data_IF_877286789084
#
_entry.id   IF_877286789084
#
_cell.length_a   1.000
_cell.length_b   1.000
_cell.length_c   1.000
_cell.angle_alpha   90.00
_cell.angle_beta   90.00
_cell.angle_gamma   90.00
#
_symmetry.space_group_name_H-M   'P 1'
#
loop_
_entity.id
_entity.type
_entity.pdbx_description
1 polymer ?
#
# COMPACT_ATOMS: atom_id res chain seq x y z
N UNK A 1 -4.58 -20.95 -8.29
CA UNK A 1 -4.86 -20.46 -9.42
C UNK A 1 -4.56 -19.16 -9.80
N UNK A 2 -4.29 -18.74 -11.58
CA UNK A 2 -3.69 -17.56 -11.63
C UNK A 2 -5.16 -17.00 -11.86
N UNK A 3 -5.26 -15.94 -11.05
CA UNK A 3 -6.58 -14.74 -11.72
C UNK A 3 -6.43 -14.49 -12.97
N UNK A 4 -7.52 -14.68 -13.64
CA UNK A 4 -7.68 -14.23 -15.70
C UNK A 4 -8.00 -12.55 -15.41
N UNK A 5 -6.37 -11.98 -16.07
CA UNK A 5 -6.69 -10.80 -16.05
C UNK A 5 -6.64 -10.23 -17.39
N UNK A 6 -6.85 -11.16 -18.16
CA UNK A 6 -7.17 -10.71 -19.57
C UNK A 6 -8.24 -9.98 -19.86
N UNK A 7 -9.66 -9.66 -19.13
CA UNK A 7 -10.49 -8.60 -19.60
C UNK A 7 -10.07 -7.15 -18.70
N UNK A 8 -8.59 -6.89 -18.35
CA UNK A 8 -8.49 -5.70 -18.53
C UNK A 8 -7.87 -5.08 -19.84
N UNK A 9 -7.74 -5.73 -20.54
CA UNK A 9 -7.12 -5.33 -22.21
C UNK A 9 -8.02 -5.50 -23.33
N UNK A 10 -9.60 -6.26 -22.92
CA UNK A 10 -10.40 -6.39 -22.94
C UNK A 10 -11.73 -5.06 -23.21
N UNK A 11 -11.46 -3.91 -23.38
CA UNK A 11 -12.40 -2.55 -22.76
C UNK A 11 -13.54 -2.62 -23.95
N UNK A 12 -13.20 -2.61 -25.07
CA UNK A 12 -13.86 -2.13 -25.93
C UNK A 12 -14.15 -3.36 -27.12
N UNK A 13 -15.78 -3.41 -27.70
CA UNK A 13 -15.66 -4.80 -28.72
C UNK A 13 -15.71 -3.55 -30.01
N UNK A 14 -15.59 -4.66 -31.35
CA UNK A 14 -15.56 -4.07 -32.59
C UNK A 14 -16.71 -2.76 -32.89
N UNK A 15 -18.08 -3.05 -32.08
CA UNK A 15 -19.04 -1.95 -31.96
C UNK A 15 -18.08 -0.62 -30.92
N UNK A 16 -17.09 -0.14 -30.43
CA UNK A 16 -17.15 0.29 -29.06
C UNK A 16 -17.74 0.70 -28.31
N UNK A 17 -18.54 -0.03 -27.85
CA UNK A 17 -18.84 -0.58 -26.53
C UNK A 17 -18.19 -1.45 -25.47
N UNK A 18 -18.47 -1.34 -23.87
CA UNK A 18 -17.53 -1.61 -23.04
C UNK A 18 -17.95 -3.03 -23.05
N UNK A 19 -17.08 -4.11 -22.92
CA UNK A 19 -17.71 -5.70 -23.24
C UNK A 19 -18.12 -5.88 -22.03
N UNK A 20 -18.69 -6.97 -21.63
CA UNK A 20 -19.35 -7.59 -20.76
C UNK A 20 -18.10 -7.91 -19.83
N UNK A 21 -17.11 -8.73 -20.58
CA UNK A 21 -16.15 -8.56 -19.90
C UNK A 21 -15.22 -8.28 -18.86
N UNK A 22 -14.93 -6.81 -19.59
CA UNK A 22 -14.69 -5.84 -18.94
C UNK A 22 -15.42 -5.27 -17.56
N UNK A 23 -16.77 -4.97 -17.94
CA UNK A 23 -17.61 -4.93 -16.44
C UNK A 23 -17.79 -5.75 -15.51
N UNK A 24 -17.47 -7.10 -15.75
CA UNK A 24 -17.22 -7.94 -14.66
C UNK A 24 -15.95 -8.46 -13.92
N UNK A 25 -15.13 -8.00 -14.76
CA UNK A 25 -13.55 -7.75 -14.49
C UNK A 25 -13.44 -6.93 -13.01
N UNK A 26 -14.21 -5.50 -13.76
CA UNK A 26 -14.06 -4.33 -12.56
C UNK A 26 -14.53 -4.31 -11.71
N UNK A 27 -16.07 -4.80 -11.78
CA UNK A 27 -16.20 -5.65 -10.64
C UNK A 27 -16.01 -6.41 -10.11
N UNK A 28 -15.20 -7.31 -9.97
CA UNK A 28 -14.41 -8.04 -9.01
C UNK A 28 -13.41 -7.44 -8.68
N UNK A 29 -12.59 -7.04 -9.36
CA UNK A 29 -11.24 -6.13 -9.10
C UNK A 29 -12.16 -5.06 -7.77
N UNK A 30 -12.78 -4.68 -8.00
CA UNK A 30 -13.79 -3.59 -6.56
C UNK A 30 -13.94 -4.42 -5.61
N UNK A 31 -14.38 -5.41 -5.87
CA UNK A 31 -14.67 -6.28 -4.70
C UNK A 31 -13.84 -6.93 -3.61
N UNK A 32 -12.58 -6.98 -4.65
CA UNK A 32 -11.11 -7.69 -3.92
C UNK A 32 -10.52 -6.44 -3.25
N UNK A 33 -10.50 -4.77 -4.03
CA UNK A 33 -10.03 -4.44 -3.61
C UNK A 33 -10.52 -3.70 -2.20
N UNK A 34 -11.38 -3.90 -2.09
CA UNK A 34 -12.71 -3.61 -0.90
C UNK A 34 -12.43 -4.36 0.43
N UNK A 35 -11.92 -5.89 0.17
CA UNK A 35 -11.38 -6.36 1.38
C UNK A 35 -10.27 -6.66 1.41
N UNK A 36 -8.89 -5.97 0.72
CA UNK A 36 -7.84 -5.63 1.43
C UNK A 36 -7.56 -4.95 2.12
N UNK A 37 -6.31 -4.78 2.75
CA UNK A 37 -5.56 -3.98 3.64
C UNK A 37 -5.83 -2.47 3.22
N UNK A 38 -6.27 -2.20 2.15
CA UNK A 38 -5.60 -0.86 1.51
C UNK A 38 -6.64 0.37 1.21
N UNK A 39 -7.84 -0.39 2.01
CA UNK A 39 -9.07 0.75 2.07
C UNK A 39 -8.99 1.48 3.39
N UNK A 40 -9.17 3.26 3.43
CA UNK A 40 -9.20 3.69 3.93
C UNK A 40 -10.15 4.29 4.73
N UNK A 41 -10.30 4.58 6.32
CA UNK A 41 -11.40 5.13 6.82
C UNK A 41 -12.92 5.35 6.25
N UNK A 42 -12.74 5.74 5.26
CA UNK A 42 -14.09 6.24 4.28
C UNK A 42 -14.47 5.47 3.28
N UNK A 43 -13.84 4.24 2.94
CA UNK A 43 -14.22 3.15 2.67
C UNK A 43 -13.79 3.45 1.17
N UNK A 44 -12.83 4.79 0.86
CA UNK A 44 -12.26 4.53 -0.88
C UNK A 44 -10.79 3.48 -1.00
N UNK A 45 -11.08 3.66 -1.84
CA UNK A 45 -9.49 2.21 -2.76
C UNK A 45 -8.80 3.17 -3.51
N UNK A 46 -7.85 2.85 -3.54
CA UNK A 46 -7.04 3.85 -5.05
C UNK A 46 -7.45 3.35 -6.16
N UNK A 47 -7.17 4.44 -6.96
CA UNK A 47 -7.85 4.25 -8.58
C UNK A 47 -6.86 3.70 -9.44
N UNK A 48 -6.67 2.48 -10.08
CA UNK A 48 -6.09 2.06 -10.93
C UNK A 48 -6.14 2.80 -12.75
N UNK A 49 -7.08 3.22 -12.76
CA UNK A 49 -7.14 4.16 -13.92
C UNK A 49 -6.30 4.69 -14.85
N UNK A 50 -5.77 4.76 -15.75
CA UNK A 50 -4.69 5.66 -16.37
C UNK A 50 -4.48 7.07 -16.39
N UNK A 51 -5.24 7.30 -16.03
CA UNK A 51 -5.35 8.87 -15.30
C UNK A 51 -4.94 9.31 -13.76
N UNK A 52 -5.50 8.18 -12.74
CA UNK A 52 -5.23 8.33 -11.33
C UNK A 52 -3.86 7.80 -11.10
N UNK A 53 -3.40 6.40 -11.76
CA UNK A 53 -2.37 5.93 -11.66
C UNK A 53 -2.12 5.14 -9.96
N UNK A 54 -3.24 4.91 -9.68
CA UNK A 54 -2.84 4.53 -7.96
C UNK A 54 -2.72 5.65 -6.97
N UNK A 55 -2.90 7.03 -7.36
CA UNK A 55 -1.98 8.27 -6.28
C UNK A 55 -4.12 8.05 -5.65
N UNK A 56 -4.59 8.17 -6.44
CA UNK A 56 -6.02 9.32 -5.14
C UNK A 56 -6.52 7.81 -4.95
N UNK A 57 -7.18 8.09 -3.85
CA UNK A 57 -8.69 7.01 -3.05
C UNK A 57 -9.94 8.16 -3.35
N UNK A 58 -10.43 7.30 -4.09
CA UNK A 58 -12.11 7.26 -4.32
C UNK A 58 -12.92 6.57 -3.79
N UNK A 59 -14.23 6.42 -3.80
CA UNK A 59 -15.22 6.16 -3.47
C UNK A 59 -14.79 4.35 -4.67
N UNK A 60 -15.33 3.54 -4.60
CA UNK A 60 -15.70 2.35 -5.59
C UNK A 60 -16.55 2.57 -6.46
N UNK A 61 -17.72 3.50 -6.63
CA UNK A 61 -18.80 4.09 -7.71
C UNK A 61 -17.88 5.09 -8.44
N UNK A 62 -16.87 5.45 -8.47
CA UNK A 62 -16.21 6.65 -8.92
C UNK A 62 -14.87 6.00 -9.31
N UNK A 63 -14.38 5.13 -8.92
CA UNK A 63 -13.35 4.41 -9.02
C UNK A 63 -13.78 3.23 -10.64
N UNK A 64 -15.23 2.92 -10.34
CA UNK A 64 -15.25 1.92 -11.74
C UNK A 64 -16.28 2.82 -12.98
N UNK A 65 -16.40 4.02 -12.14
CA UNK A 65 -16.67 4.90 -13.53
C UNK A 65 -15.10 5.46 -13.97
N UNK A 66 -14.13 5.37 -13.64
CA UNK A 66 -13.18 6.03 -13.88
C UNK A 66 -12.52 4.58 -15.14
N UNK A 67 -13.02 3.34 -14.09
CA UNK A 67 -12.33 2.68 -15.47
C UNK A 67 -13.11 2.54 -16.48
N UNK A 68 -14.19 2.38 -16.60
CA UNK A 68 -15.07 2.73 -17.41
C UNK A 68 -14.42 3.75 -18.79
N UNK A 69 -14.60 4.56 -17.97
CA UNK A 69 -13.87 6.00 -18.74
C UNK A 69 -12.84 5.78 -19.68
N UNK A 70 -11.76 5.63 -18.77
CA UNK A 70 -10.12 5.87 -18.79
C UNK A 70 -9.70 4.17 -19.18
N UNK A 71 -10.63 3.14 -18.87
CA UNK A 71 -9.54 2.12 -18.54
C UNK A 71 -8.83 2.17 -17.52
N UNK A 72 -8.27 0.75 -17.14
CA UNK A 72 -7.61 0.50 -16.33
C UNK A 72 -5.61 0.72 -16.84
N UNK A 73 -4.91 0.65 -16.18
CA UNK A 73 -3.82 1.13 -16.30
C UNK A 73 -2.93 -0.42 -16.84
N UNK A 74 -2.44 -0.52 -17.96
CA UNK A 74 -2.21 -1.46 -18.39
C UNK A 74 -1.22 -2.63 -17.97
N UNK A 75 -0.36 -1.97 -17.12
CA UNK A 75 1.01 -1.83 -16.39
C UNK A 75 0.70 -2.39 -15.21
N UNK A 76 -0.29 -2.46 -14.47
CA UNK A 76 -1.21 -2.59 -13.64
C UNK A 76 -2.18 -4.02 -13.36
N UNK A 77 -0.49 -4.61 -13.91
CA UNK A 77 -1.16 -6.68 -13.78
C UNK A 77 -0.91 -7.47 -12.74
N UNK A 78 0.03 -6.45 -11.63
CA UNK A 78 -0.21 -7.61 -10.64
C UNK A 78 -1.17 -6.08 -9.59
N UNK A 79 -1.57 -6.32 -8.83
CA UNK A 79 -2.85 -6.06 -7.88
C UNK A 79 -2.28 -5.56 -6.28
N UNK A 80 -0.82 -5.15 -6.53
CA UNK A 80 0.29 -4.93 -5.49
C UNK A 80 -0.16 -4.18 -4.14
N UNK A 81 -1.54 -2.82 -4.62
CA UNK A 81 -2.16 -2.35 -4.14
C UNK A 81 -3.55 -2.50 -3.56
N UNK A 82 -4.20 -3.83 -3.90
CA UNK A 82 -5.38 -4.54 -3.95
C UNK A 82 -5.35 -5.96 -3.88
N UNK A 83 -5.03 -6.05 -2.81
CA UNK A 83 -4.71 -7.93 -2.31
C UNK A 83 -4.13 -8.81 -3.15
N UNK A 84 -2.78 -8.90 -4.01
CA UNK A 84 -1.91 -9.47 -4.34
C UNK A 84 -0.64 -9.24 -3.16
N UNK A 85 -0.78 -9.91 -1.80
CA UNK A 85 0.37 -10.38 -1.45
C UNK A 85 0.73 -11.22 -1.71
N UNK A 86 2.20 -11.46 -2.52
CA UNK A 86 2.62 -12.39 -2.52
C UNK A 86 2.29 -13.71 -1.38
N UNK A 87 1.97 -14.52 -1.53
CA UNK A 87 1.72 -15.43 -0.57
C UNK A 87 3.03 -15.89 -0.83
N UNK A 88 3.86 -15.71 0.60
CA UNK A 88 4.96 -15.90 0.63
C UNK A 88 5.48 -16.88 0.74
N UNK A 89 6.17 -18.14 -0.14
CA UNK A 89 6.43 -19.42 -0.04
C UNK A 89 7.70 -19.54 0.89
N UNK A 90 6.91 -20.04 2.20
CA UNK A 90 7.29 -20.59 3.15
C UNK A 90 6.56 -21.79 2.86
N UNK A 91 7.53 -22.69 2.33
CA UNK A 91 7.52 -23.88 2.88
C UNK A 91 8.89 -23.85 2.92
N UNK A 92 8.53 -24.43 4.50
CA UNK A 92 10.15 -25.08 4.76
C UNK A 92 10.21 -26.14 4.23
N UNK A 93 11.80 -26.36 3.87
CA UNK A 93 12.58 -27.03 4.89
C UNK A 93 14.25 -27.20 4.68
N UNK A 94 14.75 -26.57 5.45
CA UNK A 94 15.86 -27.26 6.20
C UNK A 94 17.60 -26.80 5.06
N UNK A 95 18.20 -26.71 6.20
CA UNK A 95 19.88 -27.40 5.45
C UNK A 95 20.50 -25.90 4.67
N UNK A 96 21.30 -25.72 5.89
CA UNK A 96 22.85 -25.01 6.04
C UNK A 96 23.58 -25.40 3.96
N UNK A 97 24.14 -24.33 3.78
CA UNK A 97 25.28 -23.88 2.82
C UNK A 97 25.20 -23.69 1.75
N UNK A 98 25.90 -22.55 1.28
CA UNK A 98 26.45 -22.11 0.46
C UNK A 98 26.23 -21.89 -1.21
N UNK A 99 25.98 -20.76 -2.18
CA UNK A 99 27.01 -20.22 -3.06
C UNK A 99 26.45 -18.29 -3.07
N UNK A 100 27.78 -18.25 -3.39
CA UNK A 100 27.84 -16.76 -3.26
C UNK A 100 27.72 -15.72 -4.40
N UNK A 101 27.55 -14.87 -4.58
CA UNK A 101 28.03 -13.83 -5.26
C UNK A 101 28.02 -12.63 -4.69
N UNK A 102 29.14 -11.89 -4.98
CA UNK A 102 29.17 -10.65 -4.60
C UNK A 102 28.54 -9.20 -5.20
N UNK A 103 28.04 -8.86 -4.32
CA UNK A 103 27.97 -7.27 -4.62
C UNK A 103 28.30 -6.61 -3.24
N UNK A 104 29.38 -5.69 -3.31
CA UNK A 104 30.25 -4.70 -2.29
C UNK A 104 29.59 -3.57 -2.50
N UNK A 105 29.23 -3.02 -1.26
CA UNK A 105 29.04 -1.87 -0.62
C UNK A 105 27.82 -1.09 -0.83
N UNK A 106 27.07 -2.03 0.15
CA UNK A 106 25.65 -1.05 0.43
C UNK A 106 26.14 -1.06 1.91
N UNK A 107 26.75 0.03 2.78
CA UNK A 107 27.24 0.81 4.04
C UNK A 107 25.49 0.86 5.06
N UNK A 108 25.32 -0.15 5.32
CA UNK A 108 24.40 -0.40 6.00
C UNK A 108 24.45 0.41 7.68
N UNK A 109 23.59 1.65 7.11
CA UNK A 109 23.41 2.73 8.16
C UNK A 109 22.64 2.15 9.35
N UNK A 110 21.81 0.90 9.55
CA UNK A 110 21.79 0.14 10.99
C UNK A 110 22.36 0.24 11.64
N UNK A 111 24.49 -0.20 11.33
CA UNK A 111 25.14 -0.40 12.03
C UNK A 111 25.77 1.34 12.49
N UNK A 112 26.15 2.57 11.90
CA UNK A 112 26.69 3.19 11.87
C UNK A 112 25.46 4.04 13.28
N UNK A 113 24.25 3.87 12.90
CA UNK A 113 23.12 4.60 14.06
C UNK A 113 23.71 2.97 15.32
N UNK A 114 23.93 2.08 15.51
CA UNK A 114 23.98 0.88 16.59
C UNK A 114 25.54 1.91 17.33
N UNK A 115 26.37 1.61 16.23
CA UNK A 115 27.74 2.59 16.96
C UNK A 115 27.72 4.25 17.44
N UNK A 116 26.86 4.73 16.72
CA UNK A 116 26.43 6.27 17.59
C UNK A 116 25.86 6.28 18.98
N UNK A 117 24.86 4.94 18.85
CA UNK A 117 24.24 4.71 20.02
C UNK A 117 24.92 4.48 21.38
N UNK A 118 25.83 3.37 20.99
CA UNK A 118 26.69 2.95 22.00
C UNK A 118 27.37 3.64 22.22
N UNK A 119 28.38 4.62 21.36
CA UNK A 119 29.37 5.72 21.79
C UNK A 119 28.80 6.56 22.28
N UNK A 120 27.48 7.22 22.24
CA UNK A 120 26.95 8.47 23.02
C UNK A 120 25.88 7.44 24.68
N UNK A 121 26.83 6.39 24.85
CA UNK A 121 26.07 5.74 26.27
C UNK A 121 26.34 7.16 27.43
N UNK A 122 25.24 7.06 27.78
CA UNK A 122 24.92 8.11 29.11
C UNK A 122 25.36 9.03 29.13
N UNK A 123 24.97 10.37 28.58
CA UNK A 123 24.55 11.38 29.54
C UNK A 123 23.08 11.40 30.61
N UNK A 124 23.27 11.06 31.89
CA UNK A 124 22.07 10.82 32.18
C UNK A 124 21.60 12.30 33.15
N UNK A 125 20.04 12.10 33.25
CA UNK A 125 19.25 13.01 33.42
C UNK A 125 19.47 14.25 33.85
N UNK A 126 18.50 15.29 33.18
CA UNK A 126 17.47 16.54 34.13
C UNK A 126 16.33 15.96 33.83
N UNK A 127 15.48 16.28 34.85
CA UNK A 127 14.51 15.41 35.64
C UNK A 127 13.55 17.08 35.19
N UNK A 128 13.02 17.13 34.07
CA UNK A 128 11.58 18.22 33.77
C UNK A 128 10.42 18.13 34.74
N UNK A 129 10.40 18.54 35.86
CA UNK A 129 9.26 19.05 36.60
C UNK A 129 9.05 19.87 36.20
N UNK A 130 7.75 20.41 35.21
CA UNK A 130 7.27 21.46 35.05
C UNK A 130 5.85 21.17 35.75
N UNK A 131 5.80 21.43 36.97
CA UNK A 131 4.88 22.09 37.90
C UNK A 131 3.86 23.00 37.31
N UNK A 132 2.62 22.63 36.86
CA UNK A 132 1.20 23.59 36.45
C UNK A 132 1.14 24.64 38.02
N UNK A 133 1.64 25.39 37.15
CA UNK A 133 1.03 26.67 37.74
C UNK A 133 -0.03 27.52 36.45
N UNK A 134 -1.45 26.75 37.36
CA UNK A 134 -2.92 27.75 36.27
C UNK A 134 -2.73 28.76 37.46
N UNK A 135 -2.59 29.98 37.42
CA UNK A 135 -3.10 31.05 37.95
C UNK A 135 -4.63 31.22 37.97
N UNK A 136 -5.18 31.61 38.98
CA UNK A 136 -6.02 32.29 39.66
C UNK A 136 -7.49 31.87 39.24
N UNK A 137 -8.74 31.32 40.11
CA UNK A 137 -9.85 31.25 40.39
C UNK A 137 -10.42 32.64 39.65
N UNK A 138 -11.11 32.42 38.21
CA UNK A 138 -12.42 33.09 38.29
C UNK A 138 -13.54 31.97 38.41
N UNK A 139 -14.35 31.89 39.70
CA UNK A 139 -15.81 31.74 40.11
C UNK A 139 -16.05 33.13 40.93
N UNK A 140 -16.75 34.05 40.57
CA UNK A 140 -17.41 34.89 41.03
C UNK A 140 -18.99 34.55 41.69
N UNK A 141 -19.15 34.76 42.64
CA UNK A 141 -20.47 34.41 43.64
C UNK A 141 -19.71 35.02 44.69
#
# INVERSE_FOLDING_TARGET
MTSDRSWMHRRFDAKNNITEEYKIGAQNFINVALKGDDVDSKGRIRCPCKECGNTWYKLPENVTYDLYRHGIMESYSTWIFHDEKRRSRVEAETSSDNIGSRNDDMYDAREMLRDFADAHGNFGNDEYNEEQHQDEDMIDC
#
